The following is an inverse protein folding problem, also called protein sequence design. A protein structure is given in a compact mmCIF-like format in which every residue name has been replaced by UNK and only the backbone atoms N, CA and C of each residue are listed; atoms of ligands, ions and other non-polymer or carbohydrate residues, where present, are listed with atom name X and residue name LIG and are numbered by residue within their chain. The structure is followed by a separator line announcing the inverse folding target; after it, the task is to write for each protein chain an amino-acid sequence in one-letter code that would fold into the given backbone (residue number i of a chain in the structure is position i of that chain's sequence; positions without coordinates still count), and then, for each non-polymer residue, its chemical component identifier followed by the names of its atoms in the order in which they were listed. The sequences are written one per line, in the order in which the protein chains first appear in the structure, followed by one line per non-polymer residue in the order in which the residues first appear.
data_IF_675838800245
#
_entry.id   IF_675838800245
#
_cell.length_a   1.000
_cell.length_b   1.000
_cell.length_c   1.000
_cell.angle_alpha   90.00
_cell.angle_beta   90.00
_cell.angle_gamma   90.00
#
_symmetry.space_group_name_H-M   'P 1'
#
loop_
_entity.id
_entity.type
_entity.pdbx_description
1 polymer ?
#
# COMPACT_ATOMS: atom_id res chain seq x y z
N UNK A 1 -13.09 24.58 6.10
CA UNK A 1 -13.37 25.12 5.18
C UNK A 1 -11.98 25.41 5.19
N UNK A 2 -11.25 25.25 3.87
CA UNK A 2 -11.44 26.15 2.86
C UNK A 2 -10.91 25.38 1.56
N UNK A 3 -12.73 24.75 0.45
CA UNK A 3 -12.22 24.86 -1.01
C UNK A 3 -12.65 25.85 -1.66
N UNK A 4 -11.72 26.86 -1.77
CA UNK A 4 -12.87 27.95 -2.31
C UNK A 4 -11.62 28.69 -3.16
N UNK A 5 -12.20 28.67 -4.40
CA UNK A 5 -11.46 29.55 -5.40
C UNK A 5 -10.48 29.13 -6.31
N UNK A 6 -10.85 28.10 -7.53
CA UNK A 6 -10.52 28.38 -8.97
C UNK A 6 -11.67 27.73 -9.75
N UNK A 7 -12.47 28.41 -10.43
CA UNK A 7 -13.31 28.04 -11.42
C UNK A 7 -12.18 27.26 -12.46
N UNK A 8 -11.93 26.11 -13.12
CA UNK A 8 -11.68 25.24 -14.04
C UNK A 8 -12.23 23.95 -14.03
N UNK A 9 -13.60 23.68 -14.80
CA UNK A 9 -13.90 22.12 -14.60
C UNK A 9 -13.06 20.97 -14.08
N UNK A 10 -13.12 20.50 -13.00
CA UNK A 10 -13.02 19.52 -12.05
C UNK A 10 -14.38 19.13 -11.07
N UNK A 11 -14.74 18.51 -11.22
CA UNK A 11 -15.65 18.23 -10.06
C UNK A 11 -15.13 17.73 -8.92
N UNK A 12 -15.97 18.10 -7.32
CA UNK A 12 -15.62 17.39 -6.34
C UNK A 12 -15.25 16.17 -5.67
N UNK A 13 -15.77 15.26 -7.04
CA UNK A 13 -15.55 14.18 -6.65
C UNK A 13 -14.21 13.39 -6.77
N UNK A 14 -13.30 14.34 -7.14
CA UNK A 14 -11.76 13.26 -7.34
C UNK A 14 -11.13 13.26 -6.27
N UNK A 15 -11.36 13.67 -4.95
CA UNK A 15 -10.78 13.60 -3.76
C UNK A 15 -11.56 12.32 -3.19
N UNK A 16 -12.59 12.11 -3.07
CA UNK A 16 -13.38 11.54 -2.23
C UNK A 16 -13.04 9.91 -2.53
N UNK A 17 -12.58 9.74 -4.07
CA UNK A 17 -12.67 8.24 -4.76
C UNK A 17 -11.24 7.69 -3.96
N UNK A 18 -10.01 8.66 -3.81
CA UNK A 18 -8.19 8.27 -3.45
C UNK A 18 -8.74 7.49 -2.34
N UNK A 19 -9.58 7.61 -1.18
CA UNK A 19 -10.18 7.94 0.45
C UNK A 19 -10.06 6.33 1.04
N UNK A 20 -10.06 5.57 0.45
CA UNK A 20 -10.57 4.01 0.70
C UNK A 20 -9.27 3.32 0.72
N UNK A 21 -8.69 2.82 0.25
CA UNK A 21 -8.08 2.36 -0.59
C UNK A 21 -6.88 1.07 0.50
N UNK A 22 -6.38 2.27 1.69
CA UNK A 22 -5.34 1.73 2.75
C UNK A 22 -5.81 1.46 3.71
N UNK A 23 -7.69 1.84 4.51
CA UNK A 23 -7.58 1.78 5.66
C UNK A 23 -7.90 0.22 6.17
N UNK A 24 -8.19 -0.50 5.01
CA UNK A 24 -8.33 -1.80 5.46
C UNK A 24 -7.31 -3.13 5.47
N UNK A 25 -6.19 -2.85 5.82
CA UNK A 25 -5.32 -4.02 5.83
C UNK A 25 -5.45 -4.27 6.99
N UNK A 26 -6.72 -5.43 6.70
CA UNK A 26 -6.11 -7.04 7.94
C UNK A 26 -6.93 -8.06 7.01
N UNK A 27 -8.07 -7.69 5.95
CA UNK A 27 -8.70 -8.73 5.43
C UNK A 27 -9.56 -7.79 3.94
N UNK A 28 -8.59 -8.45 2.89
CA UNK A 28 -8.61 -8.10 1.34
C UNK A 28 -10.30 -8.01 0.93
N UNK A 29 -10.80 -6.48 0.57
CA UNK A 29 -11.08 -6.36 -1.02
C UNK A 29 -10.49 -5.44 -2.08
N UNK A 30 -10.30 -5.88 -2.87
CA UNK A 30 -10.34 -4.69 -4.24
C UNK A 30 -10.77 -3.64 -4.14
N UNK A 31 -10.40 -2.42 -4.41
CA UNK A 31 -11.04 -1.22 -4.58
C UNK A 31 -10.29 -0.25 -5.55
N UNK A 32 -10.52 0.60 -6.43
CA UNK A 32 -9.62 0.91 -7.78
C UNK A 32 -9.43 2.31 -7.36
N UNK A 33 -8.57 3.00 -7.48
CA UNK A 33 -7.86 4.14 -7.88
C UNK A 33 -8.48 5.06 -9.35
N UNK A 34 -9.27 5.70 -8.41
CA UNK A 34 -10.25 6.54 -9.48
C UNK A 34 -9.16 8.03 -10.07
N UNK A 35 -8.29 7.82 -10.96
CA UNK A 35 -7.96 9.23 -11.51
C UNK A 35 -9.28 10.05 -12.26
N UNK A 36 -9.10 11.40 -12.25
CA UNK A 36 -10.81 12.54 -12.73
C UNK A 36 -10.10 13.34 -13.78
N UNK A 37 -8.56 13.42 -14.22
CA UNK A 37 -8.55 13.74 -15.59
C UNK A 37 -9.45 12.17 -16.47
N UNK A 38 -9.92 13.15 -17.42
CA UNK A 38 -10.53 12.59 -18.90
C UNK A 38 -8.98 11.82 -19.58
N UNK A 39 -9.06 10.47 -19.60
CA UNK A 39 -8.41 9.79 -19.68
C UNK A 39 -8.73 9.19 -20.77
N UNK A 40 -7.89 8.73 -21.76
CA UNK A 40 -8.31 7.85 -23.10
C UNK A 40 -8.08 6.08 -21.96
N UNK A 41 -7.19 6.26 -21.59
CA UNK A 41 -6.77 5.29 -20.86
C UNK A 41 -6.42 5.28 -19.34
N UNK A 42 -6.62 4.61 -18.85
CA UNK A 42 -6.76 4.50 -17.41
C UNK A 42 -6.82 2.82 -16.43
N UNK A 43 -5.97 2.41 -16.52
CA UNK A 43 -5.96 0.89 -15.80
C UNK A 43 -6.38 0.80 -14.69
N UNK A 44 -7.61 0.14 -13.84
CA UNK A 44 -7.77 0.06 -12.87
C UNK A 44 -6.72 -0.14 -11.65
N UNK A 45 -6.79 0.51 -10.72
CA UNK A 45 -5.03 -0.19 -10.02
C UNK A 45 -5.98 -1.15 -8.43
N UNK A 46 -4.99 -2.10 -8.78
CA UNK A 46 -5.69 -3.47 -7.75
C UNK A 46 -4.45 -3.64 -6.85
N UNK A 47 -4.51 -3.88 -5.57
CA UNK A 47 -3.93 -4.25 -4.67
C UNK A 47 -2.87 -5.82 -5.21
N UNK A 48 -1.64 -5.83 -4.96
CA UNK A 48 -0.47 -6.63 -5.15
C UNK A 48 -0.02 -6.98 -3.68
N UNK A 49 -0.27 -7.97 -3.44
CA UNK A 49 0.63 -8.60 -2.23
C UNK A 49 2.00 -8.55 -1.89
N UNK A 50 2.79 -8.79 -3.07
CA UNK A 50 4.19 -8.99 -3.35
C UNK A 50 4.90 -7.59 -3.16
N UNK A 51 3.64 -6.56 -3.84
CA UNK A 51 4.86 -5.46 -4.01
C UNK A 51 4.47 -4.76 -2.77
N UNK A 52 3.23 -5.00 -2.02
CA UNK A 52 3.29 -4.87 -0.53
C UNK A 52 4.77 -5.13 0.35
N UNK A 53 4.94 -6.77 -0.17
CA UNK A 53 6.06 -7.14 0.94
C UNK A 53 7.30 -6.56 0.31
N UNK A 54 7.29 -6.38 -0.58
CA UNK A 54 8.57 -5.23 -1.29
C UNK A 54 8.84 -4.33 -0.44
N UNK A 55 7.79 -3.13 -0.39
CA UNK A 55 7.67 -2.42 0.12
C UNK A 55 7.96 -2.21 1.64
N UNK A 56 7.54 -3.08 2.18
CA UNK A 56 7.81 -3.56 3.93
C UNK A 56 9.03 -3.51 3.83
N UNK A 57 9.75 -4.60 3.07
CA UNK A 57 11.08 -4.78 2.96
C UNK A 57 11.81 -3.72 2.75
N UNK A 58 11.71 -3.21 1.77
CA UNK A 58 12.39 -1.82 1.75
C UNK A 58 12.16 -0.67 2.87
N UNK A 59 11.23 -0.48 3.43
CA UNK A 59 10.31 0.77 4.00
C UNK A 59 11.58 0.54 5.54
N UNK A 60 12.02 -0.66 5.76
CA UNK A 60 12.57 -1.08 7.40
C UNK A 60 14.45 -0.13 7.32
N UNK A 61 14.78 -0.33 6.25
CA UNK A 61 15.46 0.24 6.11
C UNK A 61 15.64 2.36 6.43
N UNK A 62 14.78 2.57 6.60
CA UNK A 62 14.72 3.84 6.73
C UNK A 62 15.66 5.01 6.55
N UNK A 63 15.56 5.00 5.23
CA UNK A 63 16.33 5.65 3.69
C UNK A 63 15.40 6.22 2.63
N UNK A 64 15.59 7.65 2.79
CA UNK A 64 14.54 8.46 1.67
C UNK A 64 15.60 8.32 0.32
N UNK A 65 15.58 7.17 -0.21
CA UNK A 65 15.87 7.05 -1.11
C UNK A 65 15.10 5.60 -1.54
N UNK A 66 15.26 5.60 -3.18
CA UNK A 66 14.68 4.36 -3.55
C UNK A 66 15.23 3.37 -3.82
N UNK A 67 14.45 2.23 -3.64
CA UNK A 67 14.98 0.81 -3.72
C UNK A 67 15.95 0.59 -4.91
N UNK A 68 17.16 0.15 -5.17
CA UNK A 68 18.07 0.25 -5.80
C UNK A 68 17.74 -1.25 -6.82
N UNK A 69 16.76 -2.27 -5.97
CA UNK A 69 16.57 -3.15 -7.02
C UNK A 69 14.93 -3.11 -7.65
N UNK A 70 14.26 -2.16 -7.85
CA UNK A 70 13.35 -2.33 -8.70
C UNK A 70 13.37 -2.19 -10.45
N UNK A 71 14.85 -2.38 -11.19
CA UNK A 71 14.73 -2.29 -12.20
C UNK A 71 16.19 -3.32 -12.68
N UNK A 72 16.35 -4.05 -13.85
CA UNK A 72 17.12 -5.14 -14.13
C UNK A 72 18.58 -5.08 -13.81
N UNK A 73 19.45 -5.71 -13.66
CA UNK A 73 19.57 -6.91 -13.78
C UNK A 73 18.43 -7.59 -12.44
N UNK A 74 17.58 -7.05 -11.48
CA UNK A 74 17.32 -7.32 -10.90
C UNK A 74 15.90 -7.48 -10.66
N UNK A 75 15.03 -8.36 -9.94
CA UNK A 75 13.50 -8.54 -10.76
C UNK A 75 12.89 -9.23 -9.33
N UNK A 76 12.40 -8.23 -8.46
CA UNK A 76 11.59 -8.35 -7.40
C UNK A 76 10.27 -9.03 -7.46
N UNK A 77 9.37 -8.97 -8.79
CA UNK A 77 8.56 -9.07 -8.62
C UNK A 77 8.11 -10.17 -9.75
N UNK A 78 7.50 -11.62 -9.97
CA UNK A 78 7.75 -11.88 -11.39
C UNK A 78 7.31 -11.77 -12.74
N UNK A 79 6.22 -10.89 -12.42
CA UNK A 79 4.91 -10.55 -13.41
C UNK A 79 5.55 -9.13 -13.90
N UNK A 80 6.57 -8.29 -13.54
CA UNK A 80 7.06 -7.05 -13.42
C UNK A 80 8.77 -6.98 -13.80
N UNK A 81 8.85 -7.04 -14.85
CA UNK A 81 10.19 -6.43 -15.69
C UNK A 81 11.11 -4.62 -14.75
N UNK A 82 10.00 -4.27 -14.45
CA UNK A 82 10.53 -2.73 -13.70
C UNK A 82 8.97 -2.41 -12.88
N UNK A 83 9.54 -2.07 -11.80
CA UNK A 83 8.48 -1.59 -10.76
C UNK A 83 8.93 -0.09 -10.44
N UNK A 84 7.68 0.41 -10.17
CA UNK A 84 7.55 2.16 -9.99
C UNK A 84 7.61 2.11 -7.95
N UNK A 85 7.98 3.01 -7.79
CA UNK A 85 7.78 3.84 -5.94
C UNK A 85 7.98 4.98 -5.88
N UNK A 86 6.74 5.32 -5.23
CA UNK A 86 6.79 6.56 -4.15
C UNK A 86 7.10 6.35 -2.78
N UNK A 87 7.81 7.59 -2.25
CA UNK A 87 8.29 6.89 -0.81
C UNK A 87 7.56 9.05 -0.22
N UNK A 88 6.98 8.58 1.05
CA UNK A 88 6.54 9.57 1.78
C UNK A 88 7.05 9.64 3.11
N UNK A 89 7.76 10.36 4.12
CA UNK A 89 8.24 10.33 5.11
C UNK A 89 7.48 11.73 5.15
N UNK A 90 7.38 11.63 7.13
CA UNK A 90 6.88 13.24 7.99
C UNK A 90 6.82 12.06 9.34
N UNK A 91 6.20 13.27 10.06
CA UNK A 91 5.71 13.18 11.83
C UNK A 91 4.86 12.12 11.31
N UNK A 92 4.60 11.05 12.72
CA UNK A 92 4.23 10.05 12.79
C UNK A 92 2.52 10.59 12.93
N UNK A 93 2.45 12.17 13.57
CA UNK A 93 1.02 12.44 13.63
C UNK A 93 0.11 12.87 12.41
N UNK A 94 0.88 13.13 11.38
CA UNK A 94 0.33 13.79 10.36
C UNK A 94 0.28 12.13 9.38
N UNK A 95 0.89 11.46 9.47
CA UNK A 95 0.65 10.64 8.92
C UNK A 95 -0.57 9.81 8.70
N UNK A 96 -1.67 10.01 7.74
CA UNK A 96 -2.35 8.82 7.31
C UNK A 96 -2.28 8.18 5.76
N UNK A 97 -2.30 7.40 5.33
CA UNK A 97 -2.38 7.23 3.92
C UNK A 97 -2.96 8.06 3.37
N UNK A 98 -3.68 8.87 3.25
CA UNK A 98 -4.84 9.63 2.79
C UNK A 98 -3.59 10.83 2.56
N UNK A 99 -3.35 11.27 3.61
CA UNK A 99 -2.17 12.40 3.83
C UNK A 99 -1.18 12.40 2.87
N UNK A 100 -0.91 11.35 2.91
CA UNK A 100 0.51 10.95 1.62
C UNK A 100 0.57 10.80 0.50
N UNK A 101 -0.86 9.97 0.13
CA UNK A 101 -1.24 10.07 -1.24
C UNK A 101 -1.72 11.44 -1.59
N UNK A 102 -2.00 11.97 -1.10
CA UNK A 102 -2.81 13.62 -1.57
C UNK A 102 -1.42 14.17 -1.32
N UNK A 103 -0.64 14.23 -0.33
CA UNK A 103 0.98 14.79 -0.73
C UNK A 103 1.25 14.40 -1.89
N UNK A 104 1.41 13.45 -2.77
CA UNK A 104 1.98 13.16 -3.74
C UNK A 104 1.36 13.58 -5.06
N UNK A 105 -0.26 13.64 -4.79
CA UNK A 105 -0.77 14.10 -5.96
C UNK A 105 -0.75 15.48 -5.94
N UNK A 106 -1.04 16.14 -4.91
CA UNK A 106 -0.69 17.33 -5.33
C UNK A 106 0.47 18.14 -6.30
N UNK A 107 1.66 17.19 -5.91
CA UNK A 107 2.48 17.75 -7.03
C UNK A 107 1.85 18.32 -8.60
N UNK A 108 0.92 17.54 -8.95
CA UNK A 108 -0.31 18.15 -9.71
C UNK A 108 -0.07 19.80 -10.63
N UNK A 109 0.22 20.68 -9.13
CA UNK A 109 0.23 21.97 -9.20
C UNK A 109 1.28 22.88 -9.53
N UNK A 110 2.08 21.62 -9.93
CA UNK A 110 3.80 22.01 -10.40
C UNK A 110 3.90 20.87 -12.05
N UNK A 111 3.00 20.50 -12.33
CA UNK A 111 2.97 19.96 -12.99
C UNK A 111 2.11 20.81 -14.33
N UNK A 112 2.86 21.11 -15.54
CA UNK A 112 2.15 21.18 -17.14
C UNK A 112 2.38 19.94 -17.73
N UNK A 113 0.75 19.84 -18.22
CA UNK A 113 0.97 18.32 -18.49
C UNK A 113 0.98 18.64 -20.34
N UNK A 114 0.43 19.95 -20.63
CA UNK A 114 0.68 20.19 -21.88
C UNK A 114 2.31 19.99 -22.93
N UNK A 115 3.26 20.56 -21.81
CA UNK A 115 4.89 20.43 -22.45
C UNK A 115 5.41 19.12 -21.33
N UNK A 116 4.82 18.62 -20.12
CA UNK A 116 5.38 17.29 -19.42
C UNK A 116 6.25 18.33 -18.32
N UNK A 117 6.14 19.53 -18.36
CA UNK A 117 7.44 20.47 -17.88
C UNK A 117 6.88 20.19 -16.36
N UNK A 118 7.91 20.11 -15.48
CA UNK A 118 7.88 20.12 -13.91
C UNK A 118 8.41 21.28 -13.64
N UNK A 119 8.31 21.72 -12.59
CA UNK A 119 8.02 23.41 -11.68
C UNK A 119 9.12 22.58 -10.66
N UNK A 120 8.88 21.64 -10.07
CA UNK A 120 9.33 21.45 -8.60
C UNK A 120 9.59 19.88 -9.03
N UNK A 121 9.24 18.79 -7.87
CA UNK A 121 9.01 17.71 -7.66
C UNK A 121 7.27 16.96 -8.69
N UNK A 122 7.56 16.39 -9.57
CA UNK A 122 6.05 15.82 -10.58
C UNK A 122 6.11 14.00 -10.43
N UNK A 123 6.95 13.52 -9.72
CA UNK A 123 7.47 12.01 -10.24
C UNK A 123 6.42 11.30 -9.31
N UNK A 124 5.87 11.68 -7.91
CA UNK A 124 4.97 11.08 -6.96
C UNK A 124 3.81 11.02 -7.66
N UNK A 125 3.15 12.52 -8.22
CA UNK A 125 2.48 12.22 -9.22
C UNK A 125 1.81 11.82 -10.33
N UNK A 126 3.15 11.65 -11.47
CA UNK A 126 3.13 10.72 -12.37
C UNK A 126 2.61 9.81 -11.97
N UNK A 127 3.73 9.53 -11.18
CA UNK A 127 3.56 7.94 -11.04
C UNK A 127 1.99 7.29 -10.05
N UNK A 128 0.95 8.16 -9.14
CA UNK A 128 0.00 7.93 -9.04
C UNK A 128 -0.57 7.84 -9.91
N UNK A 129 -1.26 8.61 -11.29
CA UNK A 129 -1.90 8.38 -12.37
C UNK A 129 -1.34 8.14 -13.54
N UNK A 130 -0.51 6.89 -13.40
CA UNK A 130 0.68 6.33 -14.32
C UNK A 130 -0.66 5.03 -15.07
N UNK A 131 -1.14 5.24 -16.71
CA UNK A 131 -2.63 4.28 -16.69
C UNK A 131 -1.89 3.13 -17.22
N UNK A 132 -0.30 2.97 -17.61
CA UNK A 132 -0.26 1.65 -17.17
C UNK A 132 0.54 0.61 -16.02
N UNK A 133 0.55 1.43 -15.11
CA UNK A 133 0.31 0.82 -13.73
C UNK A 133 -0.90 0.39 -13.15
N UNK A 134 -1.18 -0.97 -13.08
CA UNK A 134 -2.70 -1.68 -12.46
C UNK A 134 -2.41 -2.43 -11.31
N UNK A 135 -1.28 -3.04 -11.10
CA UNK A 135 -0.81 -3.02 -9.00
C UNK A 135 -0.59 -2.36 -8.32
N UNK A 136 -0.78 -2.45 -7.44
CA UNK A 136 0.14 -1.16 -6.25
C UNK A 136 0.16 -2.27 -5.10
N UNK A 137 0.99 -2.22 -4.02
CA UNK A 137 1.72 -2.59 -2.65
C UNK A 137 1.87 -1.86 -2.04
N UNK A 138 2.24 -1.88 -1.32
CA UNK A 138 2.32 -0.65 0.20
C UNK A 138 3.02 -0.90 1.66
N UNK A 139 3.47 -0.12 2.56
CA UNK A 139 3.82 -0.44 3.20
C UNK A 139 4.43 0.83 4.22
N UNK A 140 4.03 1.06 5.64
CA UNK A 140 4.60 2.02 6.57
C UNK A 140 4.97 1.07 7.48
N UNK A 141 6.66 2.03 7.71
CA UNK A 141 7.31 1.61 8.98
C UNK A 141 7.34 2.83 9.46
N UNK A 142 7.49 2.84 11.26
CA UNK A 142 8.10 3.53 11.76
C UNK A 142 9.79 3.86 12.48
N UNK A 143 10.38 4.83 12.24
CA UNK A 143 11.80 5.20 12.15
C UNK A 143 11.73 6.22 12.77
N UNK A 144 12.73 6.13 13.99
CA UNK A 144 13.33 6.28 15.01
C UNK A 144 14.11 7.63 14.17
N UNK A 145 15.06 7.39 13.65
CA UNK A 145 15.79 8.44 12.20
C UNK A 145 15.07 7.64 10.55
N UNK A 146 15.19 8.85 9.79
CA UNK A 146 15.16 8.38 8.52
C UNK A 146 16.79 9.19 7.61
N UNK A 147 17.43 8.76 7.32
CA UNK A 147 18.80 8.67 6.49
C UNK A 147 18.23 9.76 5.32
N UNK A 148 18.50 10.84 5.17
CA UNK A 148 18.27 11.82 4.07
C UNK A 148 17.04 13.21 5.04
N UNK A 149 17.10 13.27 6.08
CA UNK A 149 16.10 14.10 7.02
C UNK A 149 16.30 13.86 8.69
N UNK A 150 17.57 15.10 8.43
CA UNK A 150 18.20 15.43 9.92
C UNK A 150 17.52 15.89 11.09
N UNK A 151 16.06 16.68 10.82
CA UNK A 151 15.25 16.68 11.39
C UNK A 151 14.10 16.58 12.24
N UNK A 152 14.17 15.47 11.49
CA UNK A 152 13.11 13.81 11.45
C UNK A 152 13.42 12.72 12.88
N UNK A 153 12.69 12.95 13.79
CA UNK A 153 12.43 12.02 15.12
C UNK A 153 11.33 11.21 14.73
N UNK A 154 11.79 10.03 15.00
CA UNK A 154 10.29 9.46 15.42
C UNK A 154 9.19 9.38 14.34
N UNK A 155 9.44 9.52 13.14
CA UNK A 155 8.97 9.72 11.53
C UNK A 155 8.08 7.87 11.20
N UNK A 156 6.71 8.54 10.23
CA UNK A 156 6.67 7.36 9.75
C UNK A 156 7.34 7.80 8.34
N UNK A 157 7.46 6.42 7.39
CA UNK A 157 7.77 6.13 6.69
C UNK A 157 7.41 4.99 5.69
N UNK A 158 6.71 5.87 5.14
CA UNK A 158 5.56 4.90 3.98
C UNK A 158 5.91 5.09 2.24
N UNK A 159 5.97 3.60 1.92
CA UNK A 159 6.72 3.23 0.65
C UNK A 159 5.32 2.69 -0.23
N UNK A 160 5.09 3.09 -1.64
CA UNK A 160 3.89 2.23 -2.51
C UNK A 160 5.15 1.09 -3.39
N UNK A 161 4.98 0.16 -3.67
CA UNK A 161 5.51 0.14 -5.30
C UNK A 161 4.44 -0.38 -6.17
N UNK A 162 4.71 0.19 -7.69
CA UNK A 162 3.45 0.33 -8.56
C UNK A 162 4.17 -1.08 -9.63
N UNK A 163 3.26 -1.87 -10.37
CA UNK A 163 3.67 -2.72 -11.05
C UNK A 163 2.53 -2.79 -12.26
N UNK A 164 3.00 -2.73 -13.22
CA UNK A 164 4.89 -1.91 -13.84
C UNK A 164 4.78 -0.94 -13.49
N UNK A 165 6.34 -0.36 -13.26
CA UNK A 165 6.40 1.17 -13.13
C UNK A 165 6.27 1.57 -13.69
N UNK A 166 6.13 3.46 -13.89
CA UNK A 166 5.82 4.12 -14.63
C UNK A 166 6.90 5.14 -14.74
N UNK A 167 6.65 6.49 -15.05
CA UNK A 167 7.49 7.64 -14.89
C UNK A 167 8.51 7.28 -16.27
N UNK A 168 8.38 6.69 -16.93
CA UNK A 168 8.87 6.54 -18.39
C UNK A 168 8.71 8.25 -18.73
N UNK A 169 10.05 8.79 -20.08
CA UNK A 169 9.42 10.10 -20.06
C UNK A 169 8.60 10.36 -21.38
N UNK A 170 7.43 10.27 -21.17
CA UNK A 170 6.36 10.49 -21.97
C UNK A 170 5.17 11.27 -20.85
N UNK A 171 3.92 10.68 -21.20
CA UNK A 171 2.94 11.86 -20.54
C UNK A 171 2.50 10.38 -19.71
N UNK A 172 1.88 10.62 -18.38
CA UNK A 172 1.29 9.65 -17.64
C UNK A 172 0.22 8.78 -18.23
N UNK A 173 -0.80 9.26 -18.50
CA UNK A 173 -1.74 9.17 -19.33
C UNK A 173 -2.13 9.65 -20.55
N UNK A 174 -3.08 8.58 -21.26
CA UNK A 174 -3.73 9.69 -23.15
C UNK A 174 -4.99 10.36 -22.72
N UNK A 175 -4.62 11.72 -23.16
CA UNK A 175 -5.59 12.59 -22.68
C UNK A 175 -6.74 12.07 -23.75
N UNK A 176 -7.91 12.39 -23.57
CA UNK A 176 -9.47 11.94 -24.55
C UNK A 176 -10.58 11.71 -23.46
N UNK A 177 -11.80 11.03 -24.60
CA UNK A 177 -13.17 10.81 -23.45
C UNK A 177 -12.68 9.39 -22.87
N UNK A 178 -13.37 9.30 -21.88
CA UNK A 178 -12.93 8.21 -20.54
C UNK A 178 -13.15 7.08 -21.24
N UNK A 179 -12.44 6.31 -21.72
CA UNK A 179 -12.32 4.58 -21.48
C UNK A 179 -12.12 4.43 -23.45
N UNK A 180 -11.54 5.50 -23.71
CA UNK A 180 -11.59 5.67 -25.27
C UNK A 180 -10.78 4.61 -25.84
N UNK A 181 -10.23 4.05 -25.19
CA UNK A 181 -8.63 3.78 -25.55
C UNK A 181 -8.29 2.50 -24.69
N UNK A 182 -9.48 1.97 -23.81
CA UNK A 182 -9.09 1.00 -23.11
C UNK A 182 -8.64 -0.35 -23.96
N UNK A 183 -7.69 -1.17 -23.37
CA UNK A 183 -6.69 -2.43 -23.75
C UNK A 183 -7.63 -3.69 -23.92
N UNK A 184 -7.61 -4.55 -25.39
CA UNK A 184 -8.43 -5.08 -25.12
C UNK A 184 -9.38 -5.83 -25.12
N UNK A 185 -10.33 -4.70 -25.56
CA UNK A 185 -11.97 -5.15 -25.18
C UNK A 185 -12.08 -4.81 -23.52
N UNK A 186 -11.12 -4.58 -22.52
CA UNK A 186 -11.67 -4.36 -21.36
C UNK A 186 -12.87 -2.95 -21.20
N UNK A 187 -13.60 -3.77 -20.07
CA UNK A 187 -14.70 -3.19 -19.47
C UNK A 187 -14.55 -1.63 -18.80
N UNK A 188 -15.79 -0.20 -18.84
CA UNK A 188 -15.09 0.71 -18.67
C UNK A 188 -16.32 0.62 -17.50
N UNK A 189 -15.58 0.87 -16.21
CA UNK A 189 -15.99 0.52 -14.95
C UNK A 189 -15.74 2.14 -14.19
N UNK A 190 -16.73 2.85 -13.90
CA UNK A 190 -16.06 4.32 -12.79
C UNK A 190 -14.90 4.56 -13.44
N UNK A 191 -15.15 5.30 -14.76
CA UNK A 191 -14.39 6.07 -15.78
C UNK A 191 -12.87 5.08 -15.96
N UNK A 192 -12.49 3.27 -15.38
CA UNK A 192 -11.72 3.40 -15.55
C UNK A 192 -11.55 1.66 -16.24
N UNK A 193 -10.83 0.86 -17.00
CA UNK A 193 -10.01 0.06 -18.17
C UNK A 193 -10.13 -1.24 -17.16
N UNK A 194 -11.37 -1.89 -16.63
CA UNK A 194 -11.34 -2.76 -16.09
C UNK A 194 -11.23 -4.19 -16.48
N UNK A 195 -9.94 -4.85 -16.01
CA UNK A 195 -10.11 -6.77 -16.83
C UNK A 195 -10.25 -8.07 -15.49
N UNK A 196 -10.82 -8.73 -15.62
CA UNK A 196 -11.29 -9.54 -15.01
C UNK A 196 -9.98 -10.45 -13.97
N UNK A 197 -8.68 -10.56 -15.47
CA UNK A 197 -7.79 -11.36 -15.08
C UNK A 197 -6.59 -10.45 -14.38
N UNK A 198 -6.66 -9.29 -15.42
CA UNK A 198 -5.51 -8.73 -14.63
C UNK A 198 -5.95 -7.93 -12.98
N UNK A 199 -7.01 -7.38 -12.74
CA UNK A 199 -7.62 -6.82 -11.59
C UNK A 199 -7.50 -8.01 -10.70
N UNK A 200 -7.48 -9.12 -10.72
CA UNK A 200 -7.64 -10.25 -9.47
C UNK A 200 -6.70 -10.18 -9.02
N UNK A 201 -6.43 -10.00 -7.55
CA UNK A 201 -5.50 -10.20 -6.82
C UNK A 201 -5.04 -11.20 -6.64
N UNK A 202 -4.00 -11.19 -7.01
CA UNK A 202 -3.18 -13.16 -6.71
C UNK A 202 -2.59 -12.97 -5.46
N UNK A 203 -2.65 -14.33 -4.94
CA UNK A 203 -2.22 -15.02 -3.72
C UNK A 203 -0.54 -15.24 -4.46
N UNK A 204 0.45 -15.15 -3.50
CA UNK A 204 1.56 -15.25 -3.82
C UNK A 204 1.96 -16.49 -2.89
N UNK A 205 1.72 -17.99 -2.82
CA UNK A 205 1.79 -18.57 -1.93
C UNK A 205 3.44 -19.72 -1.60
N UNK A 206 4.00 -18.95 -2.68
CA UNK A 206 5.52 -18.95 -3.03
C UNK A 206 6.31 -18.41 -3.34
N UNK A 207 6.94 -17.15 -2.73
CA UNK A 207 7.65 -16.08 -4.20
C UNK A 207 9.05 -16.36 -2.80
N UNK A 208 10.12 -17.45 -3.70
CA UNK A 208 11.07 -17.54 -2.49
C UNK A 208 11.85 -16.10 -2.83
N UNK A 209 11.91 -15.00 -1.59
CA UNK A 209 12.43 -13.57 -1.68
C UNK A 209 13.91 -14.20 -1.16
N UNK A 210 14.60 -13.18 -1.71
CA UNK A 210 15.74 -13.30 -1.35
C UNK A 210 16.14 -13.31 -0.17
N UNK A 211 16.72 -14.01 0.26
CA UNK A 211 17.22 -14.15 1.71
C UNK A 211 16.84 -13.23 2.96
N UNK A 212 15.73 -12.81 2.85
CA UNK A 212 14.85 -11.86 3.87
C UNK A 212 14.32 -12.71 5.38
N UNK A 213 14.97 -12.25 6.45
CA UNK A 213 13.84 -12.82 7.66
C UNK A 213 12.99 -12.52 7.63
N UNK A 214 11.84 -13.04 6.70
CA UNK A 214 10.26 -13.13 6.78
C UNK A 214 10.11 -13.72 8.59
N UNK A 215 9.62 -13.27 9.45
CA UNK A 215 9.66 -13.76 10.66
C UNK A 215 8.16 -14.47 10.27
N UNK A 216 7.37 -15.42 9.89
CA UNK A 216 6.16 -15.91 10.05
C UNK A 216 5.70 -15.44 10.54
N UNK A 217 4.09 -14.51 10.93
CA UNK A 217 3.45 -14.43 11.74
C UNK A 217 3.48 -15.75 13.19
N UNK A 218 3.50 -15.85 14.34
CA UNK A 218 4.60 -16.69 14.58
C UNK A 218 2.95 -17.20 15.07
N UNK A 219 2.70 -18.53 14.49
CA UNK A 219 1.40 -19.16 14.91
C UNK A 219 1.25 -19.99 16.56
N UNK A 220 2.77 -20.08 16.91
CA UNK A 220 3.19 -20.79 17.94
C UNK A 220 2.77 -19.78 19.30
N UNK A 221 3.10 -18.33 18.67
CA UNK A 221 2.53 -17.35 19.84
C UNK A 221 0.67 -17.16 20.13
N UNK A 222 -0.09 -17.82 18.85
CA UNK A 222 -1.02 -17.64 19.65
C UNK A 222 -1.32 -19.20 19.77
N UNK A 223 -0.86 -20.26 19.61
CA UNK A 223 -1.63 -21.37 19.92
C UNK A 223 -0.69 -21.75 21.25
N UNK A 224 0.70 -20.81 21.79
CA UNK A 224 1.08 -20.89 23.56
C UNK A 224 -0.24 -19.86 24.25
N UNK A 225 -1.08 -18.69 23.71
CA UNK A 225 -1.81 -18.02 24.64
C UNK A 225 -2.68 -19.14 24.67
N UNK A 226 -3.69 -19.80 23.34
CA UNK A 226 -4.89 -20.55 23.67
C UNK A 226 -4.76 -21.28 24.40
N UNK A 227 -3.71 -22.33 24.64
CA UNK A 227 -3.17 -23.78 25.32
C UNK A 227 -2.72 -23.24 26.28
N UNK A 228 -2.14 -22.49 27.07
CA UNK A 228 -2.04 -21.89 28.47
C UNK A 228 -3.22 -21.58 28.97
N UNK A 229 -4.35 -20.76 28.07
CA UNK A 229 -5.59 -20.47 28.63
C UNK A 229 -6.59 -21.88 28.80
N UNK A 230 -6.17 -22.51 28.26
CA UNK A 230 -7.05 -24.32 28.67
C UNK A 230 -6.28 -24.55 29.49
N UNK A 231 -4.98 -24.86 29.98
CA UNK A 231 -4.62 -25.41 30.62
C UNK A 231 -5.14 -24.86 32.13
N UNK A 232 -4.63 -23.74 32.22
CA UNK A 232 -5.55 -22.60 33.64
C UNK A 232 -6.59 -23.04 33.74
N UNK A 233 -7.64 -22.96 32.73
CA UNK A 233 -9.22 -23.43 33.24
C UNK A 233 -9.62 -25.22 33.50
N UNK A 234 -8.38 -26.00 32.99
CA UNK A 234 -8.18 -27.54 33.18
C UNK A 234 -7.86 -27.13 35.35
N UNK A 235 -6.91 -26.36 35.65
CA UNK A 235 -6.03 -27.15 37.01
C UNK A 235 -6.88 -26.51 37.72
N UNK A 236 -7.97 -25.30 37.43
CA UNK A 236 -9.05 -24.56 38.26
C UNK A 236 -9.73 -25.60 38.46
N UNK A 237 -10.56 -26.48 37.01
CA UNK A 237 -11.97 -27.29 37.58
C UNK A 237 -11.12 -28.06 37.92
N UNK A 238 -10.06 -28.90 38.52
CA UNK A 238 -9.27 -29.87 38.82
C UNK A 238 -9.17 -29.49 40.65
N UNK A 239 -8.67 -28.29 41.15
CA UNK A 239 -8.78 -28.22 42.01
C UNK A 239 -9.88 -27.68 42.60
N UNK A 240 -11.35 -27.27 42.16
CA UNK A 240 -12.78 -27.19 42.39
C UNK A 240 -13.05 -28.61 42.78
N UNK A 241 -13.05 -29.34 41.57
CA UNK A 241 -13.66 -30.95 41.89
C UNK A 241 -12.06 -31.63 43.13
N UNK A 242 -11.17 -31.41 43.21
CA UNK A 242 -10.73 -31.81 44.63
C UNK A 242 -11.30 -31.53 45.47
N UNK A 243 -11.42 -30.14 46.13
CA UNK A 243 -12.32 -29.63 47.30
C UNK A 243 -13.69 -29.97 47.39
N UNK A 244 -14.38 -30.22 46.38
CA UNK A 244 -15.92 -30.99 46.03
C UNK A 244 -15.80 -32.30 46.53
N UNK A 245 -14.76 -33.22 46.42
CA UNK A 245 -14.54 -34.39 46.45
C UNK A 245 -14.10 -34.69 48.12
N UNK A 246 -13.05 -33.74 48.51
CA UNK A 246 -11.64 -33.76 49.83
C UNK A 246 -11.86 -32.59 50.19
N UNK A 247 -13.43 -32.44 51.19
CA UNK A 247 -13.47 -30.95 51.88
C UNK A 247 -12.35 -30.64 52.63
N UNK A 248 -12.11 -31.45 53.59
CA UNK A 248 -10.77 -31.35 54.30
C UNK A 248 -9.46 -31.78 54.17
N UNK A 249 -9.45 -31.89 53.13
CA UNK A 249 -7.84 -31.41 52.29
C UNK A 249 -7.07 -30.40 52.14
N UNK A 250 -6.43 -30.28 53.73
CA UNK A 250 -5.35 -28.92 54.01
C UNK A 250 -4.07 -28.95 53.50
N UNK A 251 -3.96 -28.01 52.17
CA UNK A 251 -2.81 -28.28 51.69
C UNK A 251 -1.57 -28.06 53.13
N UNK A 252 -0.69 -28.74 53.09
CA UNK A 252 0.59 -28.71 54.08
C UNK A 252 1.30 -27.50 53.17
N UNK A 253 1.63 -26.49 53.51
CA UNK A 253 2.32 -25.47 52.66
C UNK A 253 3.85 -26.19 53.44
#
# INVERSE_FOLDING_TARGET
MLCGISKWLLSPSLCQKHKQLINYSSDFPTLALVSAAASAHESALTWDPALAQIAKAWARNCQFSHNTQLKPPHKLHPNFTSLGENIWTGSLSLFSVSSAITDWYDEIQHYDFKTRKCTKVCGHYTQVVWADSYKVGCAVHFCPRVSGFDSLFNGAHFICNYGPGGNYPTWPYKKGATCSACPNNDKCLDNLCVNQQRDKVKRYYSVVYPGWPIYPRNRYTSLFLIVNSVILLLSVIITILIQYKYPNLVLLD
#
